data_IF_997322163841
#
_entry.id   IF_997322163841
#
_cell.length_a   1.000
_cell.length_b   1.000
_cell.length_c   1.000
_cell.angle_alpha   90.00
_cell.angle_beta   90.00
_cell.angle_gamma   90.00
#
_symmetry.space_group_name_H-M   'P 1'
#
loop_
_entity.id
_entity.type
_entity.pdbx_description
1 polymer ?
#
# COMPACT_ATOMS: atom_id res chain seq x y z
N UNK A 1 18.80 1.39 -14.20
CA UNK A 1 19.15 1.82 -12.88
C UNK A 1 18.31 2.48 -12.21
N UNK A 2 18.26 3.74 -12.82
CA UNK A 2 17.68 5.15 -12.37
C UNK A 2 16.36 5.35 -12.24
N UNK A 3 15.66 4.02 -13.71
CA UNK A 3 14.34 4.11 -13.20
C UNK A 3 13.94 2.90 -12.77
N UNK A 4 14.52 1.84 -12.06
CA UNK A 4 13.92 1.34 -11.06
C UNK A 4 13.78 2.08 -9.69
N UNK A 5 15.53 2.75 -9.71
CA UNK A 5 15.02 3.81 -8.25
C UNK A 5 14.06 4.46 -8.42
N UNK A 6 13.79 4.94 -9.15
CA UNK A 6 12.08 6.19 -9.36
C UNK A 6 11.25 5.26 -8.78
N UNK A 7 10.61 4.18 -9.46
CA UNK A 7 9.48 2.90 -8.87
C UNK A 7 9.83 2.45 -7.83
N UNK A 8 10.94 2.47 -7.04
CA UNK A 8 10.83 2.20 -5.80
C UNK A 8 10.78 2.85 -4.35
N UNK A 9 11.25 4.76 -4.91
CA UNK A 9 10.73 5.41 -4.06
C UNK A 9 9.22 6.38 -4.14
N UNK A 10 8.80 6.00 -5.34
CA UNK A 10 7.30 5.92 -5.54
C UNK A 10 6.25 5.10 -4.70
N UNK A 11 7.22 3.68 -4.97
CA UNK A 11 5.95 3.00 -3.90
C UNK A 11 6.60 2.90 -2.61
N UNK A 12 7.33 3.74 -2.00
CA UNK A 12 7.60 3.88 -0.80
C UNK A 12 6.93 4.97 -0.23
N UNK A 13 6.37 6.20 -1.58
CA UNK A 13 5.77 7.39 -0.93
C UNK A 13 4.06 6.87 -0.60
N UNK A 14 3.71 5.44 -1.12
CA UNK A 14 2.07 5.27 -1.51
C UNK A 14 1.39 5.75 -0.15
N UNK A 15 2.00 5.80 0.97
CA UNK A 15 1.22 6.07 2.14
C UNK A 15 0.69 7.64 2.72
N UNK A 16 1.80 8.41 1.74
CA UNK A 16 1.03 9.87 1.90
C UNK A 16 0.06 10.27 1.45
N UNK A 17 -0.14 9.60 -0.22
CA UNK A 17 -1.42 10.13 -0.61
C UNK A 17 -2.50 9.04 -0.19
N UNK A 18 -2.53 8.26 0.56
CA UNK A 18 -3.48 8.21 2.02
C UNK A 18 -3.86 8.91 2.64
N UNK A 19 -2.59 9.39 3.31
CA UNK A 19 -2.92 10.01 4.51
C UNK A 19 -3.46 11.13 4.61
N UNK A 20 -3.16 11.69 3.26
CA UNK A 20 -3.53 13.47 2.92
C UNK A 20 -5.03 13.27 2.48
N UNK A 21 -5.58 11.89 1.67
CA UNK A 21 -6.78 11.84 1.68
C UNK A 21 -7.48 11.51 2.79
N UNK A 22 -7.36 11.01 4.00
CA UNK A 22 -7.69 11.27 5.39
C UNK A 22 -8.01 11.96 5.93
N UNK A 23 -6.92 12.97 5.92
CA UNK A 23 -6.95 14.20 6.67
C UNK A 23 -8.13 15.07 6.02
N UNK A 24 -7.99 15.00 5.06
CA UNK A 24 -9.17 15.81 3.98
C UNK A 24 -10.47 15.04 4.21
N UNK A 25 -10.85 13.44 4.32
CA UNK A 25 -12.13 13.18 4.90
C UNK A 25 -12.06 13.52 6.22
N UNK A 26 -11.61 13.83 7.06
CA UNK A 26 -11.97 13.53 8.47
C UNK A 26 -12.64 15.00 8.24
N UNK A 27 -12.88 15.73 8.16
CA UNK A 27 -14.04 17.05 8.23
C UNK A 27 -15.34 16.85 7.41
N UNK A 28 -15.58 15.65 6.79
CA UNK A 28 -16.87 15.33 5.52
C UNK A 28 -17.78 14.54 6.56
N UNK A 29 -17.58 13.62 6.54
CA UNK A 29 -18.55 12.35 6.97
C UNK A 29 -17.72 11.54 7.72
N UNK A 30 -18.93 10.60 8.45
CA UNK A 30 -18.11 9.46 9.33
C UNK A 30 -17.85 8.21 8.06
N UNK A 31 -18.76 7.94 7.36
CA UNK A 31 -18.74 6.90 6.18
C UNK A 31 -17.65 7.33 5.05
N UNK A 32 -17.25 8.66 4.92
CA UNK A 32 -15.77 9.04 3.96
C UNK A 32 -14.74 8.38 5.21
N UNK A 33 -14.75 9.41 6.06
CA UNK A 33 -13.54 9.64 7.38
C UNK A 33 -13.35 7.98 7.70
N UNK A 34 -14.45 6.38 7.85
CA UNK A 34 -14.56 5.01 8.22
C UNK A 34 -13.46 4.63 6.83
N UNK A 35 -13.82 4.89 5.56
CA UNK A 35 -13.42 4.32 4.39
C UNK A 35 -11.63 4.79 3.97
N UNK A 36 -11.25 5.74 4.53
CA UNK A 36 -10.29 6.81 4.36
C UNK A 36 -9.42 6.48 5.76
N UNK A 37 -9.44 5.96 6.34
CA UNK A 37 -8.98 5.23 7.72
C UNK A 37 -8.39 3.85 7.13
N UNK A 38 -9.35 3.13 6.84
CA UNK A 38 -9.19 1.92 6.35
C UNK A 38 -8.32 1.83 5.28
N UNK A 39 -8.36 2.59 4.14
CA UNK A 39 -7.61 2.94 3.31
C UNK A 39 -5.70 3.18 3.83
N UNK A 40 -5.90 4.12 4.79
CA UNK A 40 -4.85 4.32 5.71
C UNK A 40 -4.04 3.36 6.26
N UNK A 41 -4.87 2.24 7.14
CA UNK A 41 -4.44 1.38 7.42
C UNK A 41 -3.71 -0.11 6.47
N UNK A 42 -4.64 0.03 5.20
CA UNK A 42 -4.23 -1.08 4.16
C UNK A 42 -2.61 -0.53 3.75
N UNK A 43 -2.54 0.45 3.67
CA UNK A 43 -1.55 1.12 2.94
C UNK A 43 -0.07 1.30 3.68
N UNK A 44 -0.25 1.35 4.76
CA UNK A 44 0.70 0.93 6.05
C UNK A 44 1.27 0.02 6.33
N UNK A 45 -0.08 -1.16 6.54
CA UNK A 45 0.01 -2.95 6.33
C UNK A 45 1.04 -3.03 5.34
N UNK A 46 0.76 -2.37 4.39
CA UNK A 46 1.64 -2.87 2.63
C UNK A 46 3.05 -2.43 2.67
N UNK A 47 3.44 -1.21 3.56
CA UNK A 47 4.53 -0.45 3.25
C UNK A 47 5.62 -1.61 3.74
N UNK A 48 5.07 -2.18 5.23
CA UNK A 48 6.35 -3.55 5.41
C UNK A 48 7.07 -4.05 4.30
N UNK A 49 5.53 -4.70 3.46
CA UNK A 49 6.49 -5.87 2.41
C UNK A 49 7.02 -5.13 1.56
N UNK A 50 6.41 -4.00 1.39
CA UNK A 50 7.47 -2.89 0.36
C UNK A 50 8.68 -2.70 0.37
N UNK A 51 8.87 -1.98 1.71
CA UNK A 51 10.31 -2.15 2.36
C UNK A 51 11.03 -3.40 2.25
N UNK A 52 10.53 -4.09 2.53
CA UNK A 52 11.32 -5.73 2.68
C UNK A 52 11.52 -6.05 1.08
N UNK A 53 10.88 -5.75 -0.15
CA UNK A 53 11.02 -6.21 -1.05
C UNK A 53 12.18 -5.24 -1.14
N UNK A 54 11.89 -3.75 -1.25
CA UNK A 54 12.66 -2.96 -1.35
C UNK A 54 14.48 -3.55 -0.93
N UNK A 55 14.00 -3.73 0.11
CA UNK A 55 15.87 -4.37 1.27
C UNK A 55 15.99 -5.34 0.66
N UNK A 56 15.14 -6.47 0.16
CA UNK A 56 16.06 -7.91 -0.64
C UNK A 56 16.34 -7.53 -2.10
N UNK A 57 15.75 -6.53 -2.19
CA UNK A 57 15.97 -6.13 -3.90
C UNK A 57 17.66 -5.08 -3.99
N UNK A 58 17.85 -4.44 -2.91
CA UNK A 58 18.95 -3.74 -3.01
C UNK A 58 20.28 -4.49 -2.39
N UNK A 59 19.91 -5.33 -1.35
CA UNK A 59 20.84 -6.27 -0.39
C UNK A 59 21.19 -7.86 -1.34
N UNK A 60 19.89 -8.27 -1.96
CA UNK A 60 20.39 -8.82 -3.33
C UNK A 60 21.05 -8.83 -4.36
N UNK A 61 20.79 -7.85 -4.92
CA UNK A 61 21.50 -6.71 -6.10
C UNK A 61 22.69 -6.76 -5.43
N UNK A 62 23.44 -6.48 -4.26
CA UNK A 62 24.68 -6.27 -4.38
C UNK A 62 25.70 -7.46 -3.60
N UNK A 63 24.85 -8.43 -3.42
CA UNK A 63 25.86 -9.88 -3.20
C UNK A 63 25.47 -10.83 -3.93
N UNK A 64 24.51 -11.13 -4.49
CA UNK A 64 23.84 -11.94 -5.66
C UNK A 64 23.14 -11.70 -6.89
N UNK A 65 23.42 -11.01 -7.83
CA UNK A 65 22.85 -10.07 -8.88
C UNK A 65 21.90 -10.94 -9.37
N UNK A 66 22.22 -12.84 -9.62
CA UNK A 66 21.17 -13.29 -10.31
C UNK A 66 20.22 -13.54 -9.73
N UNK A 67 19.90 -12.97 -8.30
CA UNK A 67 18.58 -13.36 -7.46
C UNK A 67 17.93 -12.02 -6.76
N UNK A 68 18.65 -11.06 -7.65
CA UNK A 68 17.82 -9.85 -7.20
C UNK A 68 16.25 -9.57 -7.98
N UNK A 69 15.62 -10.50 -8.95
CA UNK A 69 14.47 -10.56 -9.29
C UNK A 69 13.55 -10.99 -7.70
N UNK A 70 13.94 -11.65 -7.21
CA UNK A 70 13.09 -12.00 -6.18
C UNK A 70 12.69 -10.77 -5.61
N UNK A 71 13.08 -9.72 -5.17
CA UNK A 71 12.64 -8.35 -4.42
C UNK A 71 11.86 -7.70 -5.57
N UNK A 72 12.20 -7.93 -7.00
CA UNK A 72 11.18 -7.19 -7.21
C UNK A 72 9.62 -8.25 -7.41
N UNK A 73 10.14 -9.49 -7.76
CA UNK A 73 8.70 -10.72 -7.67
C UNK A 73 8.19 -9.94 -6.44
N UNK A 74 8.67 -9.57 -4.99
CA UNK A 74 7.58 -9.79 -4.00
C UNK A 74 7.30 -8.35 -4.08
N UNK A 75 7.70 -7.33 -4.30
CA UNK A 75 6.92 -5.87 -5.21
C UNK A 75 5.88 -5.80 -5.94
N UNK A 76 5.89 -6.63 -6.70
CA UNK A 76 5.03 -6.88 -7.67
C UNK A 76 3.53 -7.49 -7.00
N UNK A 77 3.70 -8.63 -6.26
CA UNK A 77 3.04 -9.83 -5.24
C UNK A 77 1.83 -8.58 -4.43
N UNK A 78 2.73 -7.74 -3.75
CA UNK A 78 2.33 -6.57 -2.77
C UNK A 78 1.48 -5.98 -3.67
N UNK A 79 1.54 -5.31 -4.53
CA UNK A 79 0.82 -4.53 -5.64
C UNK A 79 -0.44 -4.95 -6.17
N UNK A 80 -0.54 -6.35 -6.77
CA UNK A 80 -1.71 -6.55 -6.96
C UNK A 80 -2.72 -7.06 -5.78
N UNK A 81 -1.63 -7.64 -4.43
CA UNK A 81 -2.68 -7.91 -3.17
C UNK A 81 -3.37 -5.99 -3.02
N UNK A 82 -2.55 -4.93 -3.12
CA UNK A 82 -3.56 -3.46 -3.00
C UNK A 82 -4.00 -3.38 -4.19
N UNK A 83 -4.11 -3.44 -5.28
CA UNK A 83 -5.16 -3.53 -6.40
C UNK A 83 -6.61 -4.34 -6.26
N UNK A 84 -6.07 -5.57 -5.58
CA UNK A 84 -7.56 -6.36 -5.22
C UNK A 84 -8.48 -6.04 -3.95
N UNK A 85 -7.58 -5.67 -3.15
CA UNK A 85 -8.22 -4.72 -1.74
C UNK A 85 -8.40 -3.64 -2.33
N UNK A 86 -7.86 -2.68 -2.83
CA UNK A 86 -8.28 -1.44 -3.30
C UNK A 86 -9.76 -1.72 -4.27
N UNK A 87 -10.13 -2.42 -4.94
CA UNK A 87 -10.97 -2.70 -5.62
C UNK A 87 -12.11 -2.85 -5.07
N UNK A 88 -12.12 -3.93 -4.04
CA UNK A 88 -13.17 -4.46 -2.89
C UNK A 88 -13.61 -3.16 -1.92
N UNK A 89 -12.85 -2.32 -1.67
CA UNK A 89 -13.49 -1.11 -0.81
C UNK A 89 -14.22 -0.51 -1.51
N UNK A 90 -13.17 -0.34 -3.33
CA UNK A 90 -14.04 1.13 -3.99
C UNK A 90 -15.42 0.35 -4.58
N UNK A 91 -15.48 -1.17 -4.33
CA UNK A 91 -16.77 -1.95 -4.97
C UNK A 91 -17.96 -1.40 -4.00
N UNK A 92 -17.65 -1.49 -2.61
CA UNK A 92 -17.85 -1.58 -1.46
C UNK A 92 -18.88 -0.36 -0.90
N UNK A 93 -17.72 0.75 -1.28
CA UNK A 93 -18.14 2.63 -0.96
C UNK A 93 -19.02 2.68 -2.35
N UNK A 94 -19.03 2.09 -3.63
CA UNK A 94 -20.09 2.36 -4.22
C UNK A 94 -21.72 1.60 -3.96
N UNK A 95 -21.28 0.57 -3.05
CA UNK A 95 -22.76 -0.02 -2.48
C UNK A 95 -23.55 0.84 -0.78
N UNK A 96 -22.82 2.08 -0.70
CA UNK A 96 -22.78 2.44 0.10
C UNK A 96 -22.65 1.56 1.72
N UNK A 97 -21.88 0.98 1.48
CA UNK A 97 -21.25 -0.66 2.57
C UNK A 97 -20.40 -0.18 3.39
N UNK A 98 -20.54 -0.50 4.64
CA UNK A 98 -19.16 -0.18 5.68
C UNK A 98 -18.20 -1.32 4.79
N UNK A 99 -16.92 -1.56 5.14
CA UNK A 99 -15.81 -2.51 4.43
C UNK A 99 -14.97 -2.17 5.33
N UNK A 100 -14.31 -3.41 6.03
CA UNK A 100 -13.38 -3.31 6.97
C UNK A 100 -12.72 -4.18 6.23
N UNK A 101 -11.20 -3.92 6.04
CA UNK A 101 -10.04 -4.93 5.06
C UNK A 101 -9.84 -6.21 6.28
N UNK A 102 -9.81 -7.41 6.06
CA UNK A 102 -9.32 -8.52 6.69
C UNK A 102 -8.08 -8.64 7.00
N UNK A 103 -7.21 -7.90 6.38
CA UNK A 103 -5.81 -8.10 6.33
C UNK A 103 -4.81 -6.81 6.82
N UNK A 104 -5.58 -4.96 7.09
CA UNK A 104 -5.16 -4.16 7.17
C UNK A 104 -4.87 -4.26 9.20
N UNK A 105 -3.53 -3.73 9.54
CA UNK A 105 -3.95 -3.34 11.07
C UNK A 105 -4.28 -1.91 11.27
N UNK A 106 -5.25 -2.18 12.08
CA UNK A 106 -6.12 -1.37 12.28
C UNK A 106 -5.73 0.09 13.16
N UNK A 107 -4.66 0.72 12.85
CA UNK A 107 -4.13 1.71 13.44
C UNK A 107 -4.46 3.29 13.98
N UNK A 108 -5.63 3.41 13.18
CA UNK A 108 -6.09 4.48 12.49
C UNK A 108 -7.96 4.00 12.66
N UNK A 109 -8.67 4.69 13.48
CA UNK A 109 -10.41 4.64 13.75
C UNK A 109 -10.95 6.12 13.04
#
# INVERSE_FOLDING_TARGET
>A
MVAHLVGVVFACTAWLPSLVVYLVAKGRSPFVRHHAAEALNLQLTLFFPYVVGAGLFVGLGFSSPDLAWIGTAVTVAVWLVCLVFGTLAATAAARDSWYRYPIAFHLVK
#
